data_IF_810353841479
#
_entry.id   IF_810353841479
#
_cell.length_a   1.000
_cell.length_b   1.000
_cell.length_c   1.000
_cell.angle_alpha   90.00
_cell.angle_beta   90.00
_cell.angle_gamma   90.00
#
_symmetry.space_group_name_H-M   'P 1'
#
loop_
_entity.id
_entity.type
_entity.pdbx_description
1 polymer ?
#
# COMPACT_ATOMS: atom_id res chain seq x y z
N UNK A 1 41.91 -24.03 -20.30
CA UNK A 1 40.83 -24.87 -19.54
C UNK A 1 40.32 -24.52 -18.37
N UNK A 2 41.39 -24.43 -17.05
CA UNK A 2 41.26 -23.59 -15.80
C UNK A 2 40.83 -22.82 -15.75
N UNK A 3 40.62 -21.38 -16.56
CA UNK A 3 40.40 -19.93 -16.65
C UNK A 3 38.85 -19.70 -16.86
N UNK A 4 38.58 -20.40 -18.21
CA UNK A 4 37.54 -20.93 -18.86
C UNK A 4 36.06 -21.13 -17.70
N UNK A 5 36.97 -22.37 -16.55
CA UNK A 5 35.79 -22.51 -15.56
C UNK A 5 35.51 -22.17 -14.54
N UNK A 6 36.83 -21.24 -14.27
CA UNK A 6 37.03 -20.18 -13.20
C UNK A 6 35.97 -19.10 -13.77
N UNK A 7 36.27 -18.45 -14.78
CA UNK A 7 34.74 -17.50 -15.24
C UNK A 7 33.63 -17.93 -14.85
N UNK A 8 33.36 -19.29 -15.70
CA UNK A 8 31.53 -19.89 -15.32
C UNK A 8 31.60 -19.78 -14.26
N UNK A 9 31.85 -20.17 -13.30
CA UNK A 9 32.04 -20.52 -12.01
C UNK A 9 31.44 -19.10 -11.42
N UNK A 10 32.60 -18.23 -11.45
CA UNK A 10 32.24 -16.63 -10.93
C UNK A 10 30.74 -15.93 -11.39
N UNK A 11 30.51 -16.14 -12.88
CA UNK A 11 29.42 -15.65 -13.55
C UNK A 11 27.61 -16.64 -12.84
N UNK A 12 28.06 -17.58 -12.99
CA UNK A 12 27.12 -18.22 -12.32
C UNK A 12 26.98 -17.97 -10.91
N UNK A 13 27.66 -17.64 -9.60
CA UNK A 13 28.25 -17.20 -8.47
C UNK A 13 27.19 -15.32 -8.66
N UNK A 14 27.49 -14.97 -9.04
CA UNK A 14 26.77 -13.72 -9.73
C UNK A 14 25.60 -13.51 -9.84
N UNK A 15 25.28 -14.64 -10.85
CA UNK A 15 23.72 -14.52 -11.06
C UNK A 15 22.71 -15.28 -10.17
N UNK A 16 23.10 -16.23 -9.36
CA UNK A 16 22.38 -16.23 -8.24
C UNK A 16 22.12 -15.23 -6.99
N UNK A 17 24.00 -14.47 -6.72
CA UNK A 17 23.95 -13.29 -5.85
C UNK A 17 22.76 -12.33 -6.16
N UNK A 18 22.62 -11.92 -8.15
CA UNK A 18 21.52 -10.93 -8.37
C UNK A 18 20.25 -11.76 -8.39
N UNK A 19 19.90 -12.58 -8.63
CA UNK A 19 18.34 -12.97 -8.28
C UNK A 19 18.21 -13.12 -6.79
N UNK A 20 18.82 -13.43 -6.19
CA UNK A 20 18.62 -12.88 -4.67
C UNK A 20 18.09 -12.11 -3.95
N UNK A 21 19.10 -11.14 -4.25
CA UNK A 21 18.94 -9.75 -4.27
C UNK A 21 17.76 -8.68 -4.77
N UNK A 22 16.90 -9.44 -6.23
CA UNK A 22 15.93 -8.53 -6.57
C UNK A 22 14.83 -9.18 -5.48
N UNK A 23 14.67 -10.34 -5.58
CA UNK A 23 13.83 -11.59 -4.71
C UNK A 23 13.76 -10.70 -3.39
N UNK A 24 14.62 -10.41 -2.94
CA UNK A 24 14.42 -9.73 -1.33
C UNK A 24 14.08 -8.16 -1.25
N UNK A 25 14.61 -7.47 -2.32
CA UNK A 25 14.18 -6.42 -2.71
C UNK A 25 12.77 -6.43 -3.05
N UNK A 26 12.02 -7.28 -3.85
CA UNK A 26 10.82 -7.41 -4.46
C UNK A 26 10.02 -7.44 -2.88
N UNK A 27 10.44 -8.51 -1.64
CA UNK A 27 9.36 -8.60 -0.88
C UNK A 27 9.68 -7.82 0.51
N UNK A 28 10.79 -6.53 0.31
CA UNK A 28 10.51 -5.58 1.12
C UNK A 28 9.97 -4.50 0.41
N UNK A 29 9.76 -4.26 -0.84
CA UNK A 29 8.62 -3.35 -1.46
C UNK A 29 7.44 -3.69 -1.20
N UNK A 30 7.10 -5.44 -1.24
CA UNK A 30 5.91 -6.10 -1.10
C UNK A 30 5.05 -5.30 -0.02
N UNK A 31 6.22 -5.44 1.15
CA UNK A 31 5.68 -4.53 2.59
C UNK A 31 5.01 -3.11 2.44
N UNK A 32 5.74 -1.76 1.44
CA UNK A 32 5.04 -0.81 1.56
C UNK A 32 3.34 -1.06 0.43
N UNK A 33 3.39 -2.00 -0.13
CA UNK A 33 2.39 -2.38 -1.11
C UNK A 33 1.63 -2.59 -0.47
N UNK A 34 1.49 -4.11 0.63
CA UNK A 34 1.09 -4.54 1.92
C UNK A 34 0.11 -3.08 2.53
N UNK A 35 1.02 -2.55 2.91
CA UNK A 35 0.17 -1.41 3.98
C UNK A 35 -0.65 -0.23 2.87
N UNK A 36 -0.50 -0.02 1.76
CA UNK A 36 -1.65 0.25 1.30
C UNK A 36 -2.63 -0.20 0.64
N UNK A 37 -2.38 -1.73 0.56
CA UNK A 37 -3.47 -2.94 -0.29
C UNK A 37 -4.43 -2.95 0.90
N UNK A 38 -3.97 -2.99 2.46
CA UNK A 38 -4.41 -3.60 3.56
C UNK A 38 -5.54 -2.21 3.96
N UNK A 39 -5.10 -0.91 4.08
CA UNK A 39 -5.93 0.10 3.58
C UNK A 39 -6.94 -0.06 2.77
N UNK A 40 -7.14 -0.28 1.49
CA UNK A 40 -8.26 -0.33 0.14
C UNK A 40 -9.06 -1.49 0.78
N UNK A 41 -8.12 -2.66 1.39
CA UNK A 41 -8.87 -4.17 1.78
C UNK A 41 -9.66 -3.65 3.06
N UNK A 42 -9.54 -2.98 3.88
CA UNK A 42 -9.99 -2.40 5.00
C UNK A 42 -11.45 -1.85 4.77
N UNK A 43 -11.47 -0.54 3.57
CA UNK A 43 -12.40 -0.05 2.97
C UNK A 43 -13.44 -0.46 2.17
N UNK A 44 -13.07 -1.10 0.99
CA UNK A 44 -13.54 -2.30 0.15
C UNK A 44 -14.40 -3.76 1.06
N UNK A 45 -13.77 -4.05 2.31
CA UNK A 45 -14.04 -5.80 2.64
C UNK A 45 -15.41 -4.83 4.00
N UNK A 46 -15.62 -3.29 4.23
CA UNK A 46 -16.35 -3.07 5.44
C UNK A 46 -17.53 -2.45 4.56
N UNK A 47 -17.47 -1.16 4.21
CA UNK A 47 -18.15 -0.80 3.15
C UNK A 47 -18.82 -1.31 1.35
N UNK A 48 -17.82 -2.09 1.56
CA UNK A 48 -18.59 -2.87 0.19
C UNK A 48 -17.98 -1.71 -1.04
N UNK A 49 -17.41 -0.56 -0.89
CA UNK A 49 -16.92 0.67 -1.65
C UNK A 49 -15.89 0.21 -2.57
N UNK A 50 -15.79 0.63 -3.79
CA UNK A 50 -14.25 0.66 -4.19
C UNK A 50 -13.39 1.96 -4.43
N UNK A 51 -12.64 2.13 -3.74
CA UNK A 51 -11.96 3.73 -3.72
C UNK A 51 -10.60 3.33 -4.55
N UNK A 52 -11.13 4.28 -6.03
CA UNK A 52 -9.78 4.08 -7.12
C UNK A 52 -9.37 5.43 -6.45
N UNK A 53 -9.59 5.98 -5.59
CA UNK A 53 -8.53 7.17 -5.22
C UNK A 53 -7.50 6.65 -4.02
N UNK A 54 -7.28 5.56 -3.84
CA UNK A 54 -6.24 4.72 -2.84
C UNK A 54 -5.19 5.22 -3.24
N UNK A 55 -4.46 5.01 -4.52
CA UNK A 55 -2.99 5.37 -4.50
C UNK A 55 -2.83 6.99 -4.23
N UNK A 56 -3.93 7.78 -5.11
CA UNK A 56 -3.64 9.44 -4.89
C UNK A 56 -3.16 9.80 -3.36
N UNK A 57 -4.49 8.96 -2.48
CA UNK A 57 -3.90 9.18 -1.07
C UNK A 57 -3.03 8.37 -0.40
N UNK A 58 -2.42 7.52 -0.89
CA UNK A 58 -0.79 7.17 -0.62
C UNK A 58 0.08 7.99 -0.96
N UNK A 59 0.12 8.50 -2.27
CA UNK A 59 0.71 9.57 -2.73
C UNK A 59 1.15 11.47 -2.01
N UNK A 60 -0.38 11.67 -1.43
CA UNK A 60 -0.57 12.48 -0.55
C UNK A 60 0.23 12.12 1.20
N UNK A 61 0.13 11.24 1.22
CA UNK A 61 1.10 10.64 2.38
C UNK A 61 2.49 10.73 2.15
N UNK A 62 3.05 10.49 1.06
CA UNK A 62 4.29 11.01 0.86
C UNK A 62 4.57 12.29 0.56
N UNK A 63 3.85 13.16 -0.09
CA UNK A 63 4.05 14.86 0.38
C UNK A 63 3.78 15.29 1.82
N UNK A 64 2.84 14.94 2.36
CA UNK A 64 2.90 15.25 4.11
C UNK A 64 4.01 14.22 4.77
N UNK A 65 4.76 13.39 4.32
CA UNK A 65 5.44 12.60 5.34
C UNK A 65 6.98 14.04 4.59
N UNK A 66 7.14 14.30 3.37
CA UNK A 66 8.35 15.11 3.00
C UNK A 66 8.41 16.36 3.32
N UNK A 67 7.18 17.05 3.46
CA UNK A 67 6.52 18.24 4.07
C UNK A 67 7.08 18.51 6.02
N UNK A 68 6.30 17.43 6.20
CA UNK A 68 7.36 17.27 7.84
C UNK A 68 8.71 17.57 8.03
N UNK A 69 9.31 16.37 7.27
CA UNK A 69 10.64 16.16 7.30
C UNK A 69 11.48 17.65 6.98
N UNK A 70 11.14 18.00 5.77
CA UNK A 70 11.73 19.20 5.09
C UNK A 70 11.20 20.78 6.05
N UNK A 71 10.46 20.90 6.13
CA UNK A 71 9.68 22.07 6.25
C UNK A 71 9.85 22.46 7.91
N UNK A 72 9.58 21.14 8.62
CA UNK A 72 9.77 21.35 10.19
C UNK A 72 10.97 20.79 10.89
N UNK A 73 11.82 19.99 9.99
CA UNK A 73 12.95 19.64 9.85
C UNK A 73 12.58 18.25 11.46
N UNK A 74 11.57 17.18 11.20
CA UNK A 74 11.41 16.39 11.94
C UNK A 74 11.94 15.21 11.24
N UNK A 75 12.61 14.24 12.44
CA UNK A 75 12.90 13.07 11.83
C UNK A 75 12.32 12.17 10.90
N UNK A 76 12.60 11.92 9.94
CA UNK A 76 11.72 11.31 8.59
C UNK A 76 11.39 9.79 9.52
N UNK A 77 11.27 9.03 10.49
CA UNK A 77 10.76 8.00 10.66
C UNK A 77 9.15 8.51 11.44
N UNK A 78 9.64 10.12 12.60
CA UNK A 78 8.86 10.49 13.31
C UNK A 78 7.85 11.06 12.32
N UNK A 79 8.09 11.81 10.87
CA UNK A 79 7.25 12.29 9.85
C UNK A 79 6.25 10.83 9.38
N UNK A 80 6.43 9.82 9.50
CA UNK A 80 6.12 8.75 8.84
C UNK A 80 4.62 8.50 10.00
N UNK A 81 5.19 8.47 11.69
CA UNK A 81 3.88 8.77 12.41
C UNK A 81 2.97 9.51 12.49
N UNK A 82 3.71 10.70 12.11
CA UNK A 82 2.52 12.17 12.15
C UNK A 82 1.74 12.21 10.76
N UNK A 83 2.56 11.52 9.79
CA UNK A 83 2.13 11.33 8.23
C UNK A 83 0.65 10.54 8.88
N UNK A 84 0.58 9.28 9.50
CA UNK A 84 -0.37 8.50 9.87
C UNK A 84 -1.74 9.25 10.29
N UNK A 85 -1.06 10.09 11.43
CA UNK A 85 -2.26 10.47 11.63
C UNK A 85 -2.91 11.59 11.25
N UNK A 86 -1.88 12.19 10.63
CA UNK A 86 -2.29 13.78 9.44
C UNK A 86 -3.46 13.01 8.50
N UNK A 87 -3.22 12.27 7.97
CA UNK A 87 -3.90 11.17 6.76
C UNK A 87 -5.01 10.55 7.59
N UNK A 88 -5.18 10.07 8.87
CA UNK A 88 -6.46 9.69 9.63
C UNK A 88 -7.27 10.85 9.51
N UNK A 89 -6.92 11.78 10.01
CA UNK A 89 -7.66 13.28 9.66
C UNK A 89 -8.27 13.38 8.72
N UNK A 90 -7.50 13.25 7.58
CA UNK A 90 -7.89 13.57 6.25
C UNK A 90 -8.78 12.85 5.66
N UNK A 91 -8.49 10.87 6.01
CA UNK A 91 -9.74 10.14 5.77
C UNK A 91 -10.72 10.50 6.43
N UNK A 92 -10.88 10.99 7.89
CA UNK A 92 -12.18 11.24 8.38
C UNK A 92 -12.91 12.55 7.69
N UNK A 93 -12.38 13.35 7.55
CA UNK A 93 -13.03 14.75 6.64
C UNK A 93 -13.43 14.57 5.23
N UNK A 94 -12.83 13.57 4.66
CA UNK A 94 -13.04 13.04 3.11
C UNK A 94 -14.34 11.93 3.29
N UNK A 95 -14.48 11.21 4.43
CA UNK A 95 -15.87 10.45 4.79
C UNK A 95 -16.79 11.18 4.87
N UNK A 96 -17.08 12.32 5.61
CA UNK A 96 -17.62 13.10 5.99
C UNK A 96 -18.27 13.82 4.95
N UNK A 97 -17.08 14.33 3.81
CA UNK A 97 -17.76 15.32 3.00
C UNK A 97 -18.04 14.59 1.60
N UNK A 98 -17.46 13.71 1.57
CA UNK A 98 -17.30 13.31 0.04
C UNK A 98 -18.17 11.67 -0.10
N UNK A 99 -18.11 10.83 1.35
CA UNK A 99 -18.69 9.24 1.27
C UNK A 99 -19.89 8.75 2.04
N UNK A 100 -20.12 10.02 2.93
CA UNK A 100 -21.48 9.81 3.63
C UNK A 100 -22.45 10.28 2.88
N UNK A 101 -22.26 11.27 1.56
CA UNK A 101 -23.56 11.47 0.74
C UNK A 101 -23.84 10.79 -0.42
N UNK A 102 -22.58 9.78 -0.86
CA UNK A 102 -23.07 8.66 -1.71
C UNK A 102 -23.04 7.28 -1.30
N UNK A 103 -22.77 7.07 -0.11
CA UNK A 103 -22.58 5.52 0.45
C UNK A 103 -23.98 4.54 -0.06
N UNK A 104 -25.18 5.62 0.05
CA UNK A 104 -26.49 4.88 -0.10
C UNK A 104 -26.88 4.63 -1.75
N UNK A 105 -25.74 5.19 -2.41
CA UNK A 105 -26.10 5.62 -4.72
C UNK A 105 -25.72 4.42 -4.98
N UNK A 106 -26.13 4.26 -5.90
CA UNK A 106 -25.76 2.98 -6.73
C UNK A 106 -24.23 3.19 -7.13
N UNK A 107 -23.96 1.33 -7.08
CA UNK A 107 -22.33 1.28 -7.27
C UNK A 107 -21.79 2.06 -8.40
N UNK A 108 -22.21 2.24 -9.37
CA UNK A 108 -21.57 3.38 -11.14
C UNK A 108 -21.28 4.50 -10.13
N UNK A 109 -22.15 5.42 -9.21
CA UNK A 109 -22.13 6.63 -8.96
C UNK A 109 -20.94 6.90 -8.07
N UNK A 110 -20.91 5.26 -7.14
CA UNK A 110 -19.53 5.35 -6.09
C UNK A 110 -18.53 5.42 -6.98
N UNK A 111 -18.31 4.73 -7.82
CA UNK A 111 -17.36 4.55 -8.65
C UNK A 111 -16.40 5.89 -9.37
N UNK A 112 -17.62 6.59 -9.74
CA UNK A 112 -17.48 8.06 -10.65
C UNK A 112 -16.64 8.90 -9.91
N UNK A 113 -17.19 8.92 -8.64
CA UNK A 113 -16.83 9.80 -8.17
C UNK A 113 -15.54 9.70 -6.88
N UNK A 114 -15.15 7.96 -6.82
CA UNK A 114 -13.84 7.90 -6.18
C UNK A 114 -12.97 8.08 -7.24
N UNK A 115 -12.86 7.93 -8.50
CA UNK A 115 -11.98 8.33 -9.71
C UNK A 115 -12.27 10.18 -9.68
N UNK A 116 -13.24 10.80 -9.69
CA UNK A 116 -13.02 12.09 -9.68
C UNK A 116 -12.28 12.90 -8.59
N UNK A 117 -12.38 12.20 -7.61
CA UNK A 117 -11.75 12.66 -5.94
C UNK A 117 -10.13 12.17 -5.88
N UNK A 118 -9.77 11.41 -6.69
CA UNK A 118 -8.71 10.71 -7.15
C UNK A 118 -7.99 12.17 -7.90
N UNK A 119 -8.46 12.28 -9.07
CA UNK A 119 -8.07 13.46 -9.94
C UNK A 119 -7.95 14.66 -9.47
N UNK A 120 -8.79 14.99 -8.63
CA UNK A 120 -8.66 16.40 -7.44
C UNK A 120 -7.71 16.04 -7.00
N UNK A 121 -7.25 15.06 -5.91
CA UNK A 121 -6.12 14.97 -5.46
C UNK A 121 -5.22 15.24 -6.10
N UNK A 122 -4.80 14.29 -7.16
CA UNK A 122 -3.84 14.77 -7.96
C UNK A 122 -3.77 16.11 -8.74
N UNK A 123 -4.46 16.67 -9.54
CA UNK A 123 -4.37 18.06 -9.19
C UNK A 123 -3.96 18.81 -7.99
N UNK A 124 -4.48 19.20 -6.97
CA UNK A 124 -4.35 19.35 -5.59
C UNK A 124 -2.76 19.22 -5.52
N UNK A 125 -1.84 18.03 -5.57
CA UNK A 125 -0.64 17.60 -5.35
C UNK A 125 0.34 18.35 -6.33
N UNK A 126 -0.34 18.94 -7.86
CA UNK A 126 0.60 19.39 -8.66
C UNK A 126 0.39 21.11 -8.38
N UNK A 127 -0.78 21.72 -7.42
CA UNK A 127 -0.92 22.40 -7.18
C UNK A 127 0.30 23.20 -6.09
N UNK A 128 -0.28 22.68 -5.08
CA UNK A 128 0.60 22.88 -3.96
C UNK A 128 2.05 22.20 -3.96
N UNK A 129 2.53 21.17 -4.44
CA UNK A 129 4.09 20.70 -4.64
C UNK A 129 4.64 20.79 -6.06
N UNK A 130 3.97 21.52 -7.11
CA UNK A 130 4.70 21.54 -8.30
C UNK A 130 4.41 19.80 -9.37
N UNK A 131 5.34 19.88 -10.18
CA UNK A 131 5.02 18.94 -10.86
C UNK A 131 6.75 18.02 -10.86
N UNK A 132 7.40 19.11 -10.24
CA UNK A 132 8.95 18.11 -10.24
C UNK A 132 9.19 16.96 -8.89
N UNK A 133 9.85 16.42 -9.70
CA UNK A 133 10.89 14.72 -8.77
C UNK A 133 10.98 15.46 -7.32
N UNK A 134 10.58 15.03 -6.18
CA UNK A 134 10.77 15.55 -5.46
C UNK A 134 11.71 14.09 -4.10
N UNK A 135 12.72 13.77 -3.57
CA UNK A 135 12.92 13.26 -2.96
C UNK A 135 13.34 13.46 -1.43
N UNK A 136 13.11 12.73 -0.48
CA UNK A 136 13.80 12.73 0.56
C UNK A 136 15.74 13.16 0.86
N UNK A 137 15.61 13.93 1.47
CA UNK A 137 16.83 14.69 1.86
C UNK A 137 17.40 13.58 2.68
N UNK A 138 18.68 13.15 2.34
CA UNK A 138 19.98 12.23 2.97
C UNK A 138 20.19 12.57 3.75
N UNK A 139 20.45 14.00 3.94
CA UNK A 139 21.11 14.70 5.98
C UNK A 139 20.22 14.56 6.95
N UNK A 140 19.03 14.68 6.50
CA UNK A 140 17.94 14.76 7.71
C UNK A 140 17.62 13.19 8.58
N UNK A 141 18.03 13.71 9.77
CA UNK A 141 18.05 12.76 10.99
C UNK A 141 18.59 11.45 10.76
N UNK A 142 17.56 10.75 10.94
CA UNK A 142 17.54 9.16 10.84
C UNK A 142 17.91 8.77 8.93
N UNK A 143 17.51 9.77 8.35
CA UNK A 143 18.28 9.47 6.67
C UNK A 143 19.32 8.84 6.67
N UNK A 144 20.93 9.96 7.27
CA UNK A 144 22.45 9.51 7.45
C UNK A 144 22.13 7.80 7.38
N UNK A 145 21.89 7.35 8.41
CA UNK A 145 21.71 5.51 8.22
C UNK A 145 20.92 5.28 7.47
N UNK A 146 19.60 5.24 7.30
CA UNK A 146 18.58 4.66 6.69
C UNK A 146 18.90 4.53 4.99
N UNK A 147 19.55 5.94 4.36
CA UNK A 147 20.09 6.17 3.15
C UNK A 147 21.75 5.41 2.68
N UNK A 148 22.23 4.82 3.69
CA UNK A 148 22.98 3.71 3.98
C UNK A 148 23.31 2.20 3.04
N UNK A 149 23.84 1.66 2.00
CA UNK A 149 24.01 0.92 1.52
C UNK A 149 24.72 -0.17 2.60
N UNK A 150 24.06 -1.44 2.92
CA UNK A 150 24.81 -1.95 3.65
C UNK A 150 25.52 -3.28 2.86
N UNK A 151 26.57 -3.63 2.89
CA UNK A 151 26.74 -4.46 1.92
C UNK A 151 26.92 -6.10 2.42
N UNK A 152 26.34 -7.19 2.96
CA UNK A 152 26.26 -8.15 3.46
C UNK A 152 27.31 -9.19 2.52
N UNK A 153 28.01 -8.64 1.13
CA UNK A 153 28.74 -9.38 0.13
C UNK A 153 27.95 -10.11 -1.01
N UNK A 154 26.91 -11.25 0.02
CA UNK A 154 25.91 -11.81 -1.42
C UNK A 154 24.78 -10.82 -1.42
N UNK A 155 24.42 -10.23 -1.07
CA UNK A 155 22.96 -9.31 -0.47
C UNK A 155 23.77 -7.78 -0.45
N UNK A 156 22.97 -6.77 -0.83
CA UNK A 156 23.01 -5.12 -0.79
C UNK A 156 22.00 -4.64 -0.69
N UNK A 157 21.52 -4.07 0.53
CA UNK A 157 20.17 -3.77 1.15
C UNK A 157 20.46 -2.33 1.74
N UNK A 158 18.99 -1.41 1.37
CA UNK A 158 18.86 0.14 2.23
C UNK A 158 18.16 -0.62 3.41
N UNK A 159 18.66 -0.02 4.59
CA UNK A 159 17.79 -0.05 5.78
C UNK A 159 16.34 0.59 5.96
N UNK A 160 16.25 1.70 4.78
CA UNK A 160 14.81 2.49 5.14
C UNK A 160 13.65 1.27 4.16
N UNK A 161 13.93 0.68 3.17
CA UNK A 161 13.77 -0.85 2.31
C UNK A 161 13.66 -1.96 3.60
N UNK A 162 14.45 -2.27 4.17
CA UNK A 162 14.05 -3.59 5.39
C UNK A 162 13.38 -3.18 6.34
N UNK A 163 13.23 -2.02 6.39
CA UNK A 163 12.14 -1.64 7.85
C UNK A 163 10.94 -1.34 7.66
N UNK A 164 10.43 -1.71 6.05
CA UNK A 164 9.03 -1.48 5.57
C UNK A 164 8.03 -2.94 5.76
N UNK A 165 9.17 -3.94 5.51
CA UNK A 165 8.55 -4.97 5.62
C UNK A 165 8.44 -5.72 7.21
N UNK A 166 8.46 -5.28 8.53
CA UNK A 166 8.67 -5.50 9.66
C UNK A 166 7.16 -4.22 10.32
N UNK A 167 7.63 -3.05 9.39
CA UNK A 167 6.29 -2.37 10.01
C UNK A 167 5.05 -3.04 8.92
N UNK A 168 4.82 -3.35 7.96
CA UNK A 168 4.21 -4.29 7.64
C UNK A 168 3.13 -5.54 8.15
N UNK A 169 4.67 -5.94 9.00
CA UNK A 169 3.94 -7.05 9.46
C UNK A 169 3.52 -6.86 10.53
N UNK A 170 3.78 -5.94 11.32
CA UNK A 170 3.52 -5.19 12.63
C UNK A 170 1.84 -4.57 12.57
N UNK A 171 1.83 -3.93 11.24
CA UNK A 171 0.39 -3.23 10.72
C UNK A 171 -0.36 -4.20 10.83
N UNK A 172 0.13 -5.26 9.85
CA UNK A 172 -1.24 -6.34 9.96
C UNK A 172 -1.72 -6.98 10.88
N UNK A 173 -0.72 -7.51 11.96
CA UNK A 173 -1.03 -8.03 13.10
C UNK A 173 -1.80 -7.25 14.17
N UNK A 174 -1.10 -6.01 14.19
CA UNK A 174 -2.42 -4.63 14.97
C UNK A 174 -3.69 -4.03 14.79
N UNK A 175 -3.94 -4.64 13.10
CA UNK A 175 -5.14 -4.53 12.60
C UNK A 175 -6.00 -5.49 12.96
N UNK A 176 -5.14 -7.16 12.45
CA UNK A 176 -5.60 -8.24 13.18
C UNK A 176 -6.05 -8.21 14.36
N UNK A 177 -5.67 -7.93 15.12
CA UNK A 177 -6.24 -8.07 17.00
C UNK A 177 -6.75 -6.58 16.98
N UNK A 178 -6.99 -5.70 16.95
CA UNK A 178 -7.84 -4.63 16.87
C UNK A 178 -8.77 -4.83 16.34
N UNK A 179 -9.57 -5.67 15.06
CA UNK A 179 -10.51 -6.14 14.51
C UNK A 179 -11.28 -7.26 15.40
N UNK A 180 -10.09 -8.25 16.33
CA UNK A 180 -10.50 -9.37 16.67
C UNK A 180 -10.96 -9.53 18.20
N UNK A 181 -10.37 -8.28 18.69
CA UNK A 181 -10.20 -8.20 20.14
C UNK A 181 -10.78 -7.21 20.68
N UNK A 182 -10.97 -5.87 19.98
CA UNK A 182 -11.33 -5.11 20.86
C UNK A 182 -13.30 -4.83 20.18
N UNK A 183 -13.86 -3.79 21.42
CA UNK A 183 -15.27 -3.61 20.79
C UNK A 183 -15.46 -3.09 19.74
N UNK A 184 -14.34 -2.10 19.23
CA UNK A 184 -14.92 -1.56 17.94
C UNK A 184 -14.37 -2.11 17.39
N UNK A 185 -13.39 -2.89 16.88
CA UNK A 185 -13.09 -3.42 15.88
C UNK A 185 -14.18 -4.50 15.65
N UNK A 186 -15.04 -5.61 16.46
CA UNK A 186 -16.09 -6.73 17.04
C UNK A 186 -17.12 -6.11 15.88
N UNK A 187 -17.63 -4.82 16.20
CA UNK A 187 -18.38 -3.64 15.70
C UNK A 187 -18.14 -3.59 14.36
N UNK A 188 -17.25 -3.25 13.46
CA UNK A 188 -16.39 -3.21 12.50
C UNK A 188 -16.93 -4.56 11.30
N UNK A 189 -16.51 -5.56 12.20
CA UNK A 189 -17.14 -6.47 11.78
C UNK A 189 -18.08 -7.40 11.83
N UNK A 190 -18.57 -7.07 12.40
CA UNK A 190 -20.45 -6.91 11.99
C UNK A 190 -21.43 -6.38 10.97
N UNK A 191 -20.88 -5.34 11.15
CA UNK A 191 -21.17 -4.34 10.31
C UNK A 191 -20.96 -4.73 8.40
N UNK A 192 -19.64 -5.27 8.77
CA UNK A 192 -18.83 -6.03 7.45
C UNK A 192 -19.75 -7.26 7.00
N UNK A 193 -20.37 -7.89 8.04
CA UNK A 193 -21.19 -9.34 7.85
C UNK A 193 -22.58 -8.93 7.01
N UNK A 194 -22.79 -7.75 8.18
CA UNK A 194 -24.74 -8.05 7.22
C UNK A 194 -24.71 -6.30 8.39
N UNK A 195 -25.02 -5.20 7.87
CA UNK A 195 -25.26 -4.06 8.42
C UNK A 195 -26.47 -3.90 8.69
N UNK A 196 -27.48 -4.41 7.92
CA UNK A 196 -28.89 -4.53 8.91
C UNK A 196 -28.78 -4.99 9.95
N UNK A 197 -28.58 -6.22 9.97
CA UNK A 197 -28.31 -7.16 11.13
C UNK A 197 -27.51 -6.10 12.33
N UNK A 198 -26.57 -5.57 12.51
CA UNK A 198 -25.37 -4.66 12.61
C UNK A 198 -26.22 -3.84 13.36
N UNK A 199 -27.13 -3.08 12.76
CA UNK A 199 -27.63 -2.09 13.02
C UNK A 199 -29.05 -1.93 13.89
N UNK A 200 -29.56 -3.20 13.86
CA UNK A 200 -31.04 -3.96 14.48
C UNK A 200 -30.24 -4.22 16.18
N UNK A 201 -29.09 -4.80 16.04
CA UNK A 201 -27.93 -5.16 17.36
C UNK A 201 -27.70 -3.86 18.16
N UNK A 202 -28.06 -2.58 17.47
CA UNK A 202 -27.38 -1.30 18.20
C UNK A 202 -26.30 -0.54 17.62
N UNK A 203 -25.49 -1.52 16.89
CA UNK A 203 -24.69 -1.23 16.22
C UNK A 203 -24.44 0.21 15.27
N UNK A 204 -23.44 1.37 15.98
CA UNK A 204 -23.44 2.45 15.05
C UNK A 204 -22.75 2.12 13.55
N UNK A 205 -23.77 2.16 13.08
CA UNK A 205 -22.76 1.63 11.18
C UNK A 205 -22.25 2.94 11.09
N UNK A 206 -22.71 3.78 11.23
CA UNK A 206 -22.03 5.35 10.75
C UNK A 206 -20.81 5.63 10.64
N UNK A 207 -20.21 5.21 12.52
CA UNK A 207 -19.07 5.44 13.19
C UNK A 207 -18.67 4.15 12.77
N UNK A 208 -18.57 2.92 12.38
CA UNK A 208 -17.92 2.37 11.79
C UNK A 208 -17.58 2.14 10.67
N UNK A 209 -18.26 2.64 9.63
CA UNK A 209 -17.80 3.55 8.63
C UNK A 209 -17.09 4.62 8.42
N UNK A 210 -17.28 5.62 9.47
CA UNK A 210 -15.99 6.69 9.63
C UNK A 210 -15.15 6.00 10.46
N UNK A 211 -15.01 5.03 11.00
CA UNK A 211 -13.52 4.90 11.78
C UNK A 211 -12.78 3.66 10.45
N UNK A 212 -13.25 3.11 9.66
CA UNK A 212 -13.03 2.17 8.91
C UNK A 212 -12.32 2.75 7.50
N UNK A 213 -13.04 3.88 7.27
CA UNK A 213 -11.97 5.05 6.12
C UNK A 213 -11.02 5.72 6.83
N UNK A 214 -10.98 6.62 8.05
CA UNK A 214 -10.24 6.55 8.48
C UNK A 214 -8.62 5.78 8.69
N UNK A 215 -8.94 4.66 9.23
CA UNK A 215 -8.15 3.62 9.39
C UNK A 215 -7.50 3.67 7.86
N UNK A 216 -8.11 3.40 6.69
CA UNK A 216 -8.05 2.83 5.38
C UNK A 216 -7.01 3.94 5.05
N UNK A 217 -7.37 4.64 5.67
CA UNK A 217 -6.38 6.05 4.61
C UNK A 217 -5.17 6.46 5.21
N UNK A 218 -5.58 6.05 6.52
CA UNK A 218 -3.94 6.24 7.72
C UNK A 218 -3.19 5.57 7.16
N UNK A 219 -3.39 4.01 6.98
CA UNK A 219 -2.72 3.06 6.02
C UNK A 219 -1.90 3.51 4.81
N UNK A 220 -2.82 4.08 3.95
CA UNK A 220 -2.71 4.62 2.29
C UNK A 220 -1.21 5.44 3.01
N UNK A 221 -1.74 6.63 3.70
CA UNK A 221 -0.23 7.37 4.42
C UNK A 221 1.00 6.88 4.96
N UNK A 222 0.76 5.86 5.87
CA UNK A 222 1.84 5.47 6.10
C UNK A 222 2.61 4.05 5.12
N UNK A 223 2.14 3.86 4.09
CA UNK A 223 3.04 3.25 2.94
C UNK A 223 3.48 4.57 2.41
N UNK A 224 2.83 5.41 1.83
CA UNK A 224 3.61 6.36 1.44
C UNK A 224 4.14 7.22 2.02
N UNK A 225 4.27 7.16 3.33
CA UNK A 225 5.78 7.64 3.83
C UNK A 225 6.54 7.07 4.07
N UNK A 226 6.72 5.66 4.45
CA UNK A 226 7.48 4.51 4.10
C UNK A 226 8.14 4.63 2.59
N UNK A 227 7.41 4.70 1.75
CA UNK A 227 7.93 4.51 0.07
C UNK A 227 8.71 5.87 0.03
N UNK A 228 8.57 7.10 0.06
CA UNK A 228 9.14 8.07 0.61
C UNK A 228 10.23 7.87 1.01
N UNK A 229 11.08 7.40 1.88
CA UNK A 229 12.44 7.21 2.23
C UNK A 229 13.22 6.73 1.44
N UNK A 230 12.90 5.83 -0.21
CA UNK A 230 13.42 5.17 -0.72
C UNK A 230 13.15 5.47 -2.31
N UNK A 231 11.89 6.04 -2.26
CA UNK A 231 11.33 6.47 -4.19
C UNK A 231 10.67 7.97 -4.08
N UNK A 232 11.46 8.46 -5.27
CA UNK A 232 10.68 9.63 -5.72
C UNK A 232 9.47 10.17 -5.42
N UNK A 233 8.69 10.97 -4.92
CA UNK A 233 7.58 11.55 -4.91
C UNK A 233 7.14 12.62 -6.41
N UNK A 234 5.95 11.58 -7.24
CA UNK A 234 5.76 13.02 -8.40
C UNK A 234 4.11 12.64 -7.95
N UNK A 235 3.01 13.64 -8.50
CA UNK A 235 1.92 13.92 -9.11
C UNK A 235 1.38 12.15 -9.40
N UNK A 236 1.92 12.17 -10.72
CA UNK A 236 1.37 10.85 -11.08
C UNK A 236 1.42 9.05 -10.47
N UNK A 237 2.66 9.07 -9.50
CA UNK A 237 3.00 8.08 -8.98
C UNK A 237 1.71 7.07 -7.97
N UNK A 238 0.51 8.02 -7.51
CA UNK A 238 -0.57 7.27 -7.29
C UNK A 238 -1.41 6.47 -8.31
N UNK A 239 -1.01 6.53 -9.37
CA UNK A 239 -1.80 5.57 -10.45
C UNK A 239 -0.89 4.01 -10.44
N UNK A 240 0.32 4.15 -10.39
CA UNK A 240 0.88 3.12 -9.74
C UNK A 240 0.51 2.47 -8.60
N UNK A 241 0.17 2.83 -7.63
CA UNK A 241 -0.66 2.70 -6.29
C UNK A 241 -1.84 1.36 -6.81
N UNK A 242 -3.00 2.58 -7.15
CA UNK A 242 -4.00 1.95 -7.56
C UNK A 242 -3.56 0.95 -8.05
N UNK A 243 -2.70 0.48 -8.89
CA UNK A 243 -2.88 -0.61 -10.04
C UNK A 243 -2.44 -1.86 -8.80
N UNK A 244 -1.51 -1.89 -8.50
CA UNK A 244 -0.37 -2.67 -7.71
C UNK A 244 -1.67 -3.12 -5.94
N UNK A 245 -2.30 -2.20 -5.55
CA UNK A 245 -3.25 -2.24 -4.45
C UNK A 245 -4.01 -3.11 -5.08
N UNK A 246 -5.17 -2.63 -6.30
CA UNK A 246 -6.11 -3.33 -6.52
C UNK A 246 -5.60 -4.93 -6.99
N UNK A 247 -4.24 -5.20 -7.50
CA UNK A 247 -3.92 -6.29 -7.92
C UNK A 247 -3.73 -7.16 -6.36
N UNK A 248 -3.08 -6.59 -5.52
CA UNK A 248 -2.51 -7.56 -4.20
C UNK A 248 -3.91 -7.68 -3.08
N UNK A 249 -4.90 -6.90 -3.40
CA UNK A 249 -6.77 -7.28 -2.87
C UNK A 249 -6.94 -8.19 -3.34
N UNK A 250 -7.09 -8.38 -5.00
CA UNK A 250 -7.65 -9.22 -5.55
C UNK A 250 -7.20 -10.56 -5.76
N UNK A 251 -5.51 -10.49 -5.70
CA UNK A 251 -4.85 -11.85 -5.20
C UNK A 251 -5.04 -12.75 -3.71
N UNK A 252 -5.52 -11.18 -3.10
CA UNK A 252 -5.48 -11.92 -1.68
C UNK A 252 -6.59 -12.11 -1.41
N UNK A 253 -7.42 -11.76 -1.96
CA UNK A 253 -9.12 -12.13 -1.97
C UNK A 253 -9.98 -10.67 -0.75
N UNK A 254 -11.00 -10.49 -1.68
CA UNK A 254 -11.19 -9.04 -1.26
C UNK A 254 -11.89 -9.05 0.65
N UNK A 255 -11.55 -8.18 1.29
CA UNK A 255 -11.96 -8.19 3.03
C UNK A 255 -11.02 -8.90 3.40
N UNK A 256 -9.47 -9.75 2.71
CA UNK A 256 -9.02 -10.67 3.88
C UNK A 256 -7.25 -9.78 3.73
N UNK A 257 -7.52 -10.00 5.01
CA UNK A 257 -6.09 -8.80 5.32
C UNK A 257 -5.03 -9.48 5.16
N UNK A 258 -4.82 -10.36 5.88
CA UNK A 258 -3.94 -11.43 5.74
C UNK A 258 -3.41 -11.95 3.93
N UNK A 259 -4.92 -12.64 3.48
CA UNK A 259 -4.72 -12.50 1.91
C UNK A 259 -4.09 -11.62 1.15
N UNK A 260 -4.57 -10.18 1.39
CA UNK A 260 -3.89 -9.12 0.95
C UNK A 260 -2.56 -9.05 1.21
N UNK A 261 -2.04 -9.10 2.22
CA UNK A 261 -0.72 -8.90 2.97
C UNK A 261 0.18 -9.99 1.45
N UNK A 262 -0.40 -11.32 2.25
CA UNK A 262 0.66 -12.17 0.82
C UNK A 262 0.27 -11.74 -1.08
N UNK A 263 -0.76 -11.51 -0.94
CA UNK A 263 -0.79 -11.04 -2.88
C UNK A 263 0.08 -9.55 -3.06
N UNK A 264 -0.10 -8.72 -1.59
CA UNK A 264 0.59 -7.53 -1.77
C UNK A 264 2.40 -8.18 -2.04
N UNK A 265 2.91 -9.23 -1.21
CA UNK A 265 4.34 -9.41 -1.45
C UNK A 265 4.92 -10.04 -2.47
N UNK A 266 3.52 -11.39 -3.40
CA UNK A 266 3.73 -11.46 -4.47
C UNK A 266 3.77 -10.35 -5.60
N UNK A 267 3.21 -9.41 -5.64
CA UNK A 267 3.22 -8.45 -6.55
C UNK A 267 4.64 -7.67 -6.30
N UNK A 268 5.10 -7.52 -5.19
CA UNK A 268 6.41 -6.69 -4.77
C UNK A 268 7.68 -7.78 -5.52
N UNK A 269 7.35 -9.03 -5.29
CA UNK A 269 8.27 -10.01 -5.68
C UNK A 269 8.29 -10.14 -7.49
N UNK A 270 7.45 -10.13 -7.87
CA UNK A 270 6.75 -10.02 -9.24
C UNK A 270 7.51 -8.93 -9.91
N UNK A 271 7.09 -7.59 -9.53
CA UNK A 271 7.76 -6.35 -9.65
C UNK A 271 9.25 -6.35 -9.81
N UNK A 272 10.07 -6.83 -9.00
CA UNK A 272 11.55 -6.69 -9.06
C UNK A 272 12.09 -7.92 -10.00
N UNK A 273 11.40 -8.94 -10.43
CA UNK A 273 11.86 -10.04 -11.51
C UNK A 273 11.35 -9.08 -12.53
N UNK A 274 9.93 -8.56 -12.84
CA UNK A 274 9.91 -7.79 -14.07
C UNK A 274 10.98 -6.60 -14.72
N UNK A 275 10.99 -5.93 -13.49
CA UNK A 275 12.47 -4.88 -13.64
C UNK A 275 13.58 -5.43 -13.97
N UNK A 276 14.41 -6.72 -13.29
CA UNK A 276 15.47 -7.40 -13.93
C UNK A 276 15.18 -7.81 -15.15
N UNK A 277 14.54 -8.57 -15.47
CA UNK A 277 14.60 -9.48 -16.54
C UNK A 277 13.67 -8.64 -17.65
N UNK A 278 12.86 -7.53 -17.84
CA UNK A 278 12.38 -6.89 -18.44
C UNK A 278 12.67 -5.59 -19.16
N UNK A 279 12.17 -4.93 -19.67
CA UNK A 279 11.96 -3.21 -20.22
C UNK A 279 11.19 -2.67 -18.93
N UNK A 280 11.72 -1.51 -18.40
CA UNK A 280 10.37 -0.99 -17.16
C UNK A 280 9.04 -1.02 -17.76
N UNK A 281 9.30 -0.48 -18.91
CA UNK A 281 8.04 -0.42 -20.04
C UNK A 281 6.61 -1.33 -19.43
N UNK A 282 7.32 -2.54 -19.24
CA UNK A 282 7.31 -3.64 -19.83
C UNK A 282 5.95 -4.28 -18.12
N UNK A 283 6.59 -3.57 -17.45
CA UNK A 283 6.15 -3.76 -15.78
C UNK A 283 4.66 -3.71 -15.43
N UNK A 284 4.04 -2.94 -16.44
CA UNK A 284 2.58 -2.98 -16.15
C UNK A 284 1.88 -4.06 -16.79
N UNK A 285 2.68 -4.23 -17.95
CA UNK A 285 2.01 -5.47 -18.62
C UNK A 285 1.98 -6.47 -17.70
N UNK A 286 3.03 -7.19 -17.33
CA UNK A 286 3.23 -8.34 -16.23
C UNK A 286 2.26 -8.07 -15.11
N UNK A 287 1.99 -6.93 -14.74
CA UNK A 287 0.87 -7.34 -13.30
C UNK A 287 -0.25 -7.22 -14.21
N UNK A 288 -0.99 -6.57 -15.22
CA UNK A 288 -2.06 -6.37 -15.92
C UNK A 288 -2.18 -8.05 -16.13
N UNK A 289 -1.17 -8.52 -16.78
CA UNK A 289 -1.24 -10.03 -17.17
C UNK A 289 -1.31 -10.97 -16.15
N UNK A 290 -0.63 -11.21 -15.14
CA UNK A 290 -0.88 -11.72 -13.54
C UNK A 290 -2.30 -11.05 -13.38
N UNK A 291 -3.05 -9.98 -13.09
CA UNK A 291 -4.14 -9.85 -12.99
C UNK A 291 -5.09 -10.58 -13.81
N UNK A 292 -5.07 -10.80 -14.91
CA UNK A 292 -6.34 -11.22 -15.60
C UNK A 292 -5.95 -13.12 -15.53
N UNK A 293 -5.03 -13.45 -15.78
CA UNK A 293 -4.56 -14.55 -15.12
C UNK A 293 -5.49 -14.82 -13.72
N UNK A 294 -5.30 -14.23 -12.71
CA UNK A 294 -5.28 -14.69 -11.31
C UNK A 294 -7.41 -14.47 -11.48
N UNK A 295 -7.81 -13.50 -12.30
CA UNK A 295 -9.48 -13.87 -12.45
C UNK A 295 -9.93 -15.09 -13.13
N UNK A 296 -9.31 -15.63 -14.11
CA UNK A 296 -9.48 -16.55 -14.73
C UNK A 296 -9.55 -18.12 -14.03
N UNK A 297 -8.47 -18.01 -13.20
CA UNK A 297 -7.98 -19.41 -11.88
C UNK A 297 -8.84 -19.19 -11.07
N UNK A 298 -9.29 -18.38 -10.25
CA UNK A 298 -9.49 -18.37 -9.05
C UNK A 298 -10.36 -16.96 -8.81
N UNK A 299 -11.07 -16.24 -9.32
CA UNK A 299 -12.18 -15.12 -9.24
C UNK A 299 -12.01 -14.12 -7.41
N UNK A 300 -11.98 -15.46 -7.03
CA UNK A 300 -12.56 -15.37 -5.47
C UNK A 300 -11.22 -14.72 -4.70
N UNK A 301 -9.62 -14.66 -5.45
CA UNK A 301 -8.79 -14.57 -4.79
C UNK A 301 -8.00 -16.02 -3.86
N UNK A 302 -6.88 -15.91 -3.59
CA UNK A 302 -6.12 -16.96 -2.64
C UNK A 302 -6.72 -17.20 -1.88
N UNK A 303 -7.11 -16.40 -0.69
CA UNK A 303 -7.51 -16.51 0.86
C UNK A 303 -8.86 -15.81 1.08
N UNK A 304 -10.58 -16.20 -0.09
CA UNK A 304 -11.36 -15.43 0.01
C UNK A 304 -11.87 -15.83 1.46
N UNK A 305 -12.70 -14.34 1.92
CA UNK A 305 -13.30 -14.38 2.96
C UNK A 305 -14.60 -15.35 2.97
N UNK A 306 -15.15 -16.25 3.61
CA UNK A 306 -17.07 -16.83 3.41
C UNK A 306 -17.37 -15.69 3.00
N UNK A 307 -17.82 -15.24 2.10
CA UNK A 307 -19.72 -14.89 2.25
C UNK A 307 -20.17 -15.85 3.21
N UNK A 308 -20.99 -15.10 4.27
CA UNK A 308 -21.63 -16.17 4.63
C UNK A 308 -23.09 -16.01 4.24
N UNK A 309 -23.82 -17.25 2.74
CA UNK A 309 -24.56 -16.86 2.33
C UNK A 309 -25.64 -16.72 3.14
#
# INVERSE_FOLDING_TARGET
MLYIYLSRHQEGSKMVSYFVQVLLNGIMMGGVYAMAAIGLTMIWGVMNFINFASGQMTMFGMYICLGLATAYHVDPLLAIMMTMVAMFGMGLFVERVVIVPIIDSPRLYQVVVSLAMGFVFEFLAFTLWGAEIKMMPKTLGSMNFLSKVIDLGIVRFSPARFISLPAAIILTLVLHYFLTRTRVGLGIRAVAQNTDAANLMGINVKMAYFLTWGLGVSFMGLAGGFYMLFQPAYPAVGLEFILISFIAVTLGGAGSYLGTFIGAIIMGVVEGLAGFYLVPAFRQVVYLTLFILMLFIKPTGLFPTKEVG
#
